data_IF_914234278293
#
_entry.id   IF_914234278293
#
_cell.length_a   1.000
_cell.length_b   1.000
_cell.length_c   1.000
_cell.angle_alpha   90.00
_cell.angle_beta   90.00
_cell.angle_gamma   90.00
#
_symmetry.space_group_name_H-M   'P 1'
#
loop_
_entity.id
_entity.type
_entity.pdbx_description
1 polymer ?
#
# COMPACT_ATOMS: atom_id res chain seq x y z
N UNK A 1 -34.92 10.78 19.27
CA UNK A 1 -35.20 9.62 18.00
C UNK A 1 -34.81 8.40 18.79
N UNK A 2 -34.02 8.41 19.49
CA UNK A 2 -33.78 6.49 20.24
C UNK A 2 -35.52 6.59 21.39
N UNK A 3 -36.31 7.27 21.71
CA UNK A 3 -36.87 6.88 22.81
C UNK A 3 -37.90 6.49 21.45
N UNK A 4 -38.46 7.47 20.12
CA UNK A 4 -39.34 6.76 19.13
C UNK A 4 -39.48 5.64 19.02
N UNK A 5 -37.62 5.51 18.64
CA UNK A 5 -37.28 4.23 17.77
C UNK A 5 -38.06 2.70 19.27
N UNK A 6 -37.40 2.98 20.25
CA UNK A 6 -37.48 2.38 21.15
C UNK A 6 -39.11 1.88 21.73
N UNK A 7 -40.48 2.76 21.14
CA UNK A 7 -41.94 2.48 20.97
C UNK A 7 -42.13 2.05 19.85
N UNK A 8 -41.34 2.37 18.75
CA UNK A 8 -41.55 1.43 17.43
C UNK A 8 -40.97 -0.23 17.90
N UNK A 9 -39.87 -0.10 18.02
CA UNK A 9 -39.78 -1.70 18.24
C UNK A 9 -40.90 -2.24 19.76
N UNK A 10 -41.39 -1.93 20.58
CA UNK A 10 -41.85 -2.37 21.46
C UNK A 10 -43.01 -2.71 20.25
N UNK A 11 -43.86 -1.79 19.71
CA UNK A 11 -45.31 -1.80 18.89
C UNK A 11 -45.05 -2.88 18.52
N UNK A 12 -43.91 -3.29 17.54
CA UNK A 12 -43.34 -3.69 16.69
C UNK A 12 -43.19 -5.59 17.21
N UNK A 13 -42.74 -5.54 18.23
CA UNK A 13 -42.80 -6.74 18.61
C UNK A 13 -44.05 -7.33 19.38
N UNK A 14 -44.77 -6.51 19.95
CA UNK A 14 -46.39 -6.68 20.45
C UNK A 14 -47.03 -6.74 19.64
N UNK A 15 -47.41 -6.32 18.02
CA UNK A 15 -47.70 -7.08 16.77
C UNK A 15 -47.61 -7.93 16.66
N UNK A 16 -46.10 -8.81 16.28
CA UNK A 16 -45.64 -9.93 16.17
C UNK A 16 -46.28 -11.03 17.01
N UNK A 17 -46.13 -10.78 18.18
CA UNK A 17 -46.31 -11.82 19.44
C UNK A 17 -47.42 -12.31 19.34
N UNK A 18 -48.28 -10.99 18.99
CA UNK A 18 -50.14 -11.10 19.18
C UNK A 18 -50.35 -11.78 17.40
N UNK A 19 -49.82 -11.85 16.94
CA UNK A 19 -49.90 -12.79 15.11
C UNK A 19 -50.98 -13.94 15.62
N UNK A 20 -51.61 -14.18 15.25
CA UNK A 20 -52.11 -15.66 15.56
C UNK A 20 -52.01 -16.62 14.15
N UNK A 21 -50.59 -16.93 14.27
CA UNK A 21 -50.53 -17.58 13.01
C UNK A 21 -51.23 -19.06 13.21
N UNK A 22 -52.19 -19.22 12.08
CA UNK A 22 -52.70 -20.04 11.32
C UNK A 22 -51.76 -21.35 11.28
N UNK A 23 -51.88 -22.79 11.93
CA UNK A 23 -51.27 -23.96 11.50
C UNK A 23 -51.62 -24.34 10.24
N UNK A 24 -50.09 -23.97 9.24
CA UNK A 24 -50.56 -24.40 8.23
C UNK A 24 -49.58 -26.09 8.21
N UNK A 25 -50.53 -26.98 7.79
CA UNK A 25 -49.50 -28.32 7.17
C UNK A 25 -48.97 -28.15 6.07
N UNK A 26 -47.81 -28.07 6.10
CA UNK A 26 -46.37 -28.14 5.00
C UNK A 26 -46.55 -29.12 4.72
N UNK A 27 -46.73 -30.01 3.79
CA UNK A 27 -45.78 -31.25 2.84
C UNK A 27 -44.25 -31.28 3.66
N UNK A 28 -43.43 -31.97 3.97
CA UNK A 28 -42.30 -32.51 4.86
C UNK A 28 -41.46 -31.57 3.49
N UNK A 29 -41.57 -32.49 2.14
CA UNK A 29 -41.16 -31.91 1.21
C UNK A 29 -41.06 -30.35 0.54
N UNK A 30 -42.13 -29.82 0.62
CA UNK A 30 -41.96 -28.48 0.72
C UNK A 30 -41.40 -27.61 2.11
N UNK A 31 -41.26 -28.01 3.11
CA UNK A 31 -40.42 -27.84 3.91
C UNK A 31 -39.08 -27.55 3.66
N UNK A 32 -38.62 -28.82 3.28
CA UNK A 32 -36.96 -29.22 2.81
C UNK A 32 -36.41 -27.71 2.04
N UNK A 33 -37.50 -27.83 0.98
CA UNK A 33 -37.52 -27.37 0.14
C UNK A 33 -37.39 -25.76 0.16
N UNK A 34 -38.39 -25.05 0.82
CA UNK A 34 -38.46 -23.93 1.64
C UNK A 34 -36.92 -23.37 2.56
N UNK A 35 -36.48 -24.36 3.62
CA UNK A 35 -35.29 -23.81 4.14
C UNK A 35 -33.86 -24.16 3.00
N UNK A 36 -34.40 -24.84 2.21
CA UNK A 36 -32.91 -24.56 0.93
C UNK A 36 -33.23 -23.81 0.58
N UNK A 37 -34.12 -23.17 0.34
CA UNK A 37 -34.23 -21.66 -0.34
C UNK A 37 -33.91 -20.47 0.39
N UNK A 38 -33.94 -20.54 1.80
CA UNK A 38 -33.73 -19.57 2.98
C UNK A 38 -32.15 -20.01 3.15
N UNK A 39 -31.67 -20.86 3.05
CA UNK A 39 -30.16 -21.24 3.38
C UNK A 39 -29.53 -20.24 2.13
N UNK A 40 -30.06 -20.87 1.07
CA UNK A 40 -29.40 -20.39 -0.31
C UNK A 40 -29.43 -18.43 -0.11
N UNK A 41 -30.71 -17.87 -0.06
CA UNK A 41 -30.93 -16.86 0.32
C UNK A 41 -29.91 -15.71 1.61
N UNK A 42 -29.56 -16.67 2.51
CA UNK A 42 -28.96 -16.46 3.34
C UNK A 42 -27.28 -16.41 2.96
N UNK A 43 -26.93 -17.67 1.98
CA UNK A 43 -25.76 -17.83 1.39
C UNK A 43 -25.31 -16.44 0.38
N UNK A 44 -26.32 -16.09 -0.71
CA UNK A 44 -26.08 -15.11 -1.44
C UNK A 44 -26.15 -13.71 -0.59
N UNK A 45 -26.91 -13.03 0.61
CA UNK A 45 -26.92 -12.23 1.18
C UNK A 45 -25.11 -12.32 2.10
N UNK A 46 -24.96 -13.20 2.77
CA UNK A 46 -23.68 -13.19 3.51
C UNK A 46 -22.54 -12.97 2.33
N UNK A 47 -22.97 -13.37 1.19
CA UNK A 47 -21.22 -13.29 -0.18
C UNK A 47 -21.25 -11.96 -0.39
N UNK A 48 -22.15 -10.88 0.08
CA UNK A 48 -22.55 -10.21 -0.67
C UNK A 48 -22.63 -9.37 -2.03
N UNK A 49 -21.41 -8.34 -2.45
CA UNK A 49 -21.57 -7.82 -4.40
C UNK A 49 -21.32 -9.00 -4.79
N UNK A 50 -21.68 -9.02 -6.12
CA UNK A 50 -21.47 -9.97 -7.19
C UNK A 50 -19.77 -10.38 -7.26
N UNK A 51 -19.10 -8.81 -7.46
CA UNK A 51 -17.83 -8.58 -8.20
C UNK A 51 -16.56 -8.78 -7.16
N UNK A 52 -17.05 -8.75 -5.94
CA UNK A 52 -16.21 -8.70 -4.38
C UNK A 52 -16.81 -9.22 -3.06
N UNK A 53 -16.31 -9.73 -2.53
CA UNK A 53 -17.10 -9.97 -1.62
C UNK A 53 -16.34 -8.71 -0.56
N UNK A 54 -17.72 -8.55 0.39
CA UNK A 54 -17.53 -6.98 1.29
C UNK A 54 -16.55 -7.04 2.25
N UNK A 55 -16.96 -8.70 3.44
CA UNK A 55 -16.27 -8.78 4.35
C UNK A 55 -15.21 -10.02 4.31
N UNK A 56 -13.66 -9.51 4.37
CA UNK A 56 -12.29 -10.36 4.19
C UNK A 56 -11.76 -9.80 5.57
N UNK A 57 -10.91 -10.58 5.99
CA UNK A 57 -9.35 -10.09 7.30
C UNK A 57 -9.10 -9.11 6.32
N UNK A 58 -8.72 -8.83 5.07
CA UNK A 58 -7.49 -7.86 4.89
C UNK A 58 -8.66 -6.32 4.03
N UNK A 59 -10.14 -6.17 4.68
CA UNK A 59 -11.15 -5.48 3.97
C UNK A 59 -12.06 -5.56 5.09
N UNK A 60 -12.23 -5.90 6.48
CA UNK A 60 -13.03 -5.57 7.42
C UNK A 60 -13.23 -4.41 8.11
N UNK A 61 -12.32 -3.50 7.93
CA UNK A 61 -12.15 -2.16 7.97
C UNK A 61 -13.17 -1.51 7.03
N UNK A 62 -14.44 -0.55 7.05
CA UNK A 62 -15.03 -0.19 5.93
C UNK A 62 -15.77 1.16 6.05
N UNK A 63 -15.53 1.35 7.54
CA UNK A 63 -16.39 2.54 7.78
C UNK A 63 -14.57 3.65 8.71
N UNK A 64 -14.86 4.93 8.63
CA UNK A 64 -13.89 5.31 9.49
C UNK A 64 -14.31 5.56 11.24
N UNK A 65 -15.71 4.62 11.73
CA UNK A 65 -15.60 4.83 13.29
C UNK A 65 -15.55 3.46 13.19
N UNK A 66 -14.46 2.71 14.01
CA UNK A 66 -13.86 1.95 14.46
C UNK A 66 -15.27 0.90 15.16
N UNK A 67 -16.25 1.57 15.47
CA UNK A 67 -17.22 0.48 16.51
C UNK A 67 -17.80 -0.24 15.10
N UNK A 68 -18.31 0.61 14.32
CA UNK A 68 -19.03 -0.11 12.96
C UNK A 68 -17.96 -1.62 12.50
N UNK A 69 -16.83 -1.17 12.26
CA UNK A 69 -15.91 -2.66 11.75
C UNK A 69 -16.35 -3.36 13.10
N UNK A 70 -15.88 -3.08 14.05
CA UNK A 70 -16.21 -4.26 15.33
C UNK A 70 -17.06 -5.31 15.05
N UNK A 71 -18.46 -4.56 15.17
CA UNK A 71 -19.56 -5.58 15.18
C UNK A 71 -19.72 -5.92 14.00
N UNK A 72 -19.32 -5.57 12.90
CA UNK A 72 -19.99 -6.21 11.49
C UNK A 72 -18.83 -7.71 11.04
N UNK A 73 -18.09 -8.21 12.02
CA UNK A 73 -17.53 -9.32 11.90
C UNK A 73 -18.12 -10.42 13.01
N UNK A 74 -18.47 -11.12 12.59
CA UNK A 74 -19.11 -12.45 13.25
C UNK A 74 -18.03 -13.34 14.33
N UNK A 75 -18.16 -13.31 15.27
CA UNK A 75 -16.68 -13.72 16.49
C UNK A 75 -16.31 -15.28 15.98
N UNK A 76 -17.28 -16.12 15.56
CA UNK A 76 -17.04 -17.26 14.46
C UNK A 76 -16.34 -17.49 13.62
N UNK A 77 -16.26 -15.94 12.29
CA UNK A 77 -15.68 -15.30 11.42
C UNK A 77 -14.49 -15.63 11.63
N UNK A 78 -14.37 -14.43 12.91
CA UNK A 78 -13.21 -13.45 13.60
C UNK A 78 -12.12 -14.88 13.79
N UNK A 79 -12.46 -15.90 14.94
CA UNK A 79 -11.70 -16.77 15.37
C UNK A 79 -10.81 -18.02 14.28
N UNK A 80 -12.06 -18.18 13.39
CA UNK A 80 -11.07 -19.16 11.61
C UNK A 80 -10.44 -18.17 11.26
N UNK A 81 -10.44 -16.77 11.02
CA UNK A 81 -9.17 -16.33 10.07
C UNK A 81 -8.13 -16.49 11.35
N UNK A 82 -7.96 -15.84 12.69
CA UNK A 82 -7.33 -16.06 13.47
C UNK A 82 -6.67 -17.14 13.59
N UNK A 83 -7.58 -18.23 13.63
CA UNK A 83 -6.71 -19.25 13.94
C UNK A 83 -6.13 -20.16 12.28
N UNK A 84 -6.63 -19.48 11.07
CA UNK A 84 -5.78 -19.77 9.87
C UNK A 84 -4.28 -18.51 9.92
N UNK A 85 -4.43 -17.97 10.44
CA UNK A 85 -3.37 -17.13 10.49
C UNK A 85 -2.23 -17.55 11.47
N UNK A 86 -2.63 -18.25 12.73
CA UNK A 86 -1.55 -18.79 13.25
C UNK A 86 -1.11 -19.63 13.10
N UNK A 87 -2.10 -20.79 12.77
CA UNK A 87 -1.57 -21.69 11.62
C UNK A 87 -0.09 -21.49 10.30
N UNK A 88 -0.43 -20.30 9.83
CA UNK A 88 0.17 -19.76 8.64
C UNK A 88 1.22 -19.03 8.84
N UNK A 89 1.99 -18.99 10.23
CA UNK A 89 2.48 -17.71 11.21
C UNK A 89 3.84 -18.79 11.20
N UNK A 90 4.86 -17.39 10.62
CA UNK A 90 6.14 -17.72 10.38
C UNK A 90 6.92 -18.11 11.79
N UNK A 91 7.89 -18.92 11.74
CA UNK A 91 8.38 -19.59 13.11
C UNK A 91 9.78 -18.99 12.89
N UNK A 92 10.02 -17.94 14.06
CA UNK A 92 11.49 -17.42 13.99
C UNK A 92 12.40 -18.44 14.79
N UNK A 93 13.31 -18.71 14.50
CA UNK A 93 14.71 -19.15 14.91
C UNK A 93 15.23 -18.35 15.76
N UNK A 94 15.72 -18.89 16.60
CA UNK A 94 16.59 -17.87 17.82
C UNK A 94 17.70 -18.16 16.55
N UNK A 95 18.99 -16.51 17.11
CA UNK A 95 19.73 -15.98 17.01
C UNK A 95 20.45 -16.27 17.67
N UNK A 96 22.15 -16.69 17.51
CA UNK A 96 23.00 -17.27 18.09
C UNK A 96 23.62 -16.08 18.34
N UNK A 97 24.15 -15.40 19.38
CA UNK A 97 24.58 -14.20 19.91
C UNK A 97 25.91 -14.40 19.45
N UNK A 98 26.61 -15.29 19.79
CA UNK A 98 28.22 -15.52 19.42
C UNK A 98 28.54 -15.55 18.01
N UNK A 99 27.26 -16.44 16.72
CA UNK A 99 27.36 -16.52 15.27
C UNK A 99 27.20 -14.95 14.91
N UNK A 100 26.56 -14.34 15.86
CA UNK A 100 26.00 -13.30 15.21
C UNK A 100 27.75 -11.72 15.52
N UNK A 101 27.91 -12.16 16.41
CA UNK A 101 29.26 -11.25 16.76
C UNK A 101 30.18 -11.64 15.72
N UNK A 102 30.36 -12.97 15.31
CA UNK A 102 31.36 -13.61 14.42
C UNK A 102 31.55 -12.71 13.59
N UNK A 103 29.54 -12.77 12.99
CA UNK A 103 29.53 -12.21 11.31
C UNK A 103 29.70 -10.68 11.48
N UNK A 104 29.62 -10.08 12.26
CA UNK A 104 29.71 -8.73 12.55
C UNK A 104 31.04 -8.22 12.52
N UNK A 105 31.90 -8.95 12.86
CA UNK A 105 33.63 -9.10 12.87
C UNK A 105 34.20 -9.39 11.42
N UNK A 106 33.58 -10.15 10.82
CA UNK A 106 33.78 -10.62 9.65
C UNK A 106 33.41 -9.45 8.22
N UNK A 107 32.11 -9.28 8.27
CA UNK A 107 30.99 -8.66 7.87
C UNK A 107 31.67 -7.02 7.53
N UNK A 108 30.60 -6.48 8.94
CA UNK A 108 30.31 -4.43 8.57
C UNK A 108 29.46 -4.59 10.34
N UNK A 109 29.91 -3.46 11.10
CA UNK A 109 29.33 -3.93 12.12
C UNK A 109 27.69 -3.57 11.90
N UNK A 110 26.69 -4.17 12.70
CA UNK A 110 25.12 -3.74 12.56
C UNK A 110 24.89 -2.55 12.39
N UNK A 111 25.33 -1.73 13.72
CA UNK A 111 25.03 -0.69 13.57
C UNK A 111 26.11 0.53 13.09
N UNK A 112 25.25 1.87 12.71
CA UNK A 112 26.55 2.82 12.20
C UNK A 112 25.59 4.18 12.40
N UNK A 113 26.42 5.17 12.76
CA UNK A 113 25.80 6.71 13.22
C UNK A 113 26.64 7.50 11.58
N UNK A 114 25.25 8.41 11.41
CA UNK A 114 25.66 9.15 10.29
C UNK A 114 26.44 10.32 11.52
N UNK A 115 27.38 11.46 10.03
CA UNK A 115 27.75 12.46 11.08
C UNK A 115 26.67 13.28 11.53
N UNK A 116 26.85 14.22 12.32
CA UNK A 116 26.00 15.47 12.58
C UNK A 116 25.29 16.06 11.95
N UNK A 117 24.77 16.55 11.42
CA UNK A 117 23.73 16.70 10.26
C UNK A 117 23.31 18.43 10.47
N UNK A 118 23.34 19.51 9.30
CA UNK A 118 23.00 20.56 10.27
C UNK A 118 20.98 20.69 10.08
N UNK A 119 20.78 19.87 8.64
CA UNK A 119 19.57 19.65 8.55
C UNK A 119 19.11 18.73 8.91
N UNK A 120 19.43 18.41 10.38
CA UNK A 120 18.34 17.17 11.33
C UNK A 120 17.41 17.88 11.92
N UNK A 121 16.15 16.93 11.48
CA UNK A 121 14.94 17.39 11.67
C UNK A 121 14.38 18.82 11.26
N UNK A 122 14.76 19.24 9.54
CA UNK A 122 14.36 20.40 9.68
C UNK A 122 13.22 20.23 7.89
N UNK A 123 13.85 19.33 7.65
CA UNK A 123 12.81 18.88 5.86
C UNK A 123 11.70 17.72 6.69
N UNK A 124 10.80 17.62 5.99
CA UNK A 124 9.63 16.29 5.57
C UNK A 124 10.27 15.64 5.03
N UNK A 125 9.89 14.31 5.00
CA UNK A 125 10.13 13.27 4.37
C UNK A 125 8.90 12.42 3.91
N UNK A 126 8.83 12.70 2.37
CA UNK A 126 7.93 11.67 1.99
C UNK A 126 8.64 10.35 1.33
N UNK A 127 8.24 9.18 1.84
CA UNK A 127 8.65 7.60 1.33
C UNK A 127 7.36 7.18 -0.12
N UNK A 128 7.60 7.02 -1.40
CA UNK A 128 6.37 6.99 -2.00
C UNK A 128 6.87 5.43 -2.26
N UNK A 129 6.15 3.65 -1.95
CA UNK A 129 6.50 3.06 -1.79
C UNK A 129 5.30 2.45 -3.07
N UNK A 130 5.26 2.52 -4.80
CA UNK A 130 4.69 2.48 -5.65
C UNK A 130 4.42 0.76 -5.96
N UNK A 131 3.14 0.19 -6.00
CA UNK A 131 2.86 -0.73 -6.89
C UNK A 131 3.20 -1.69 -8.08
N UNK A 132 4.14 -2.28 -7.57
CA UNK A 132 4.56 -3.10 -9.29
C UNK A 132 5.42 -1.90 -9.79
N UNK A 133 6.02 -0.97 -9.20
CA UNK A 133 6.65 0.09 -10.62
C UNK A 133 7.79 -0.84 -10.73
N UNK A 134 7.97 -1.80 -11.47
CA UNK A 134 9.15 -2.21 -11.98
C UNK A 134 9.94 -1.89 -13.25
N UNK A 135 10.89 -1.86 -13.14
CA UNK A 135 11.95 -1.14 -14.19
C UNK A 135 11.61 -1.67 -15.60
N UNK A 136 11.45 -3.47 -15.47
CA UNK A 136 11.29 -4.42 -16.34
C UNK A 136 9.51 -3.92 -17.43
N UNK A 137 8.79 -3.55 -17.00
CA UNK A 137 8.03 -2.70 -18.25
C UNK A 137 7.98 -1.24 -17.89
N UNK A 138 9.12 -0.66 -17.63
CA UNK A 138 9.40 0.73 -17.77
C UNK A 138 10.34 0.63 -18.75
N UNK A 139 10.82 -0.10 -18.94
CA UNK A 139 11.89 -0.57 -20.57
C UNK A 139 11.44 -0.55 -21.63
N UNK A 140 9.62 -0.49 -21.69
CA UNK A 140 8.84 -0.72 -23.07
C UNK A 140 8.31 0.89 -22.99
N UNK A 141 8.85 1.68 -22.70
CA UNK A 141 8.22 2.84 -22.62
C UNK A 141 9.09 3.59 -24.24
N UNK A 142 8.33 4.15 -25.37
CA UNK A 142 8.66 5.03 -26.14
C UNK A 142 7.98 5.95 -26.57
N UNK A 143 8.36 6.79 -27.68
CA UNK A 143 7.53 8.20 -28.19
C UNK A 143 5.71 7.36 -28.05
N UNK A 144 5.57 6.09 -28.83
CA UNK A 144 4.24 6.16 -29.05
C UNK A 144 3.55 5.56 -27.74
N UNK A 145 4.14 4.80 -26.17
CA UNK A 145 3.81 4.50 -25.41
C UNK A 145 4.68 5.01 -24.12
N UNK A 146 4.06 6.37 -23.94
CA UNK A 146 4.72 6.82 -22.80
C UNK A 146 4.34 6.65 -21.40
N UNK A 147 5.44 5.78 -20.74
CA UNK A 147 4.87 4.84 -19.73
C UNK A 147 5.33 5.57 -18.57
N UNK A 148 5.78 6.73 -18.74
CA UNK A 148 6.34 7.83 -17.46
C UNK A 148 5.57 8.80 -17.17
N UNK A 149 4.49 9.32 -18.84
CA UNK A 149 3.91 10.53 -18.18
C UNK A 149 4.43 12.24 -18.26
N UNK A 150 3.94 12.56 -17.17
CA UNK A 150 4.72 13.82 -16.25
C UNK A 150 5.70 12.81 -15.79
N UNK A 151 5.79 11.89 -15.13
CA UNK A 151 7.17 11.64 -14.11
C UNK A 151 8.67 11.70 -15.31
N UNK A 152 8.14 11.89 -16.40
CA UNK A 152 9.48 11.44 -17.32
C UNK A 152 10.32 13.00 -17.30
N UNK A 153 9.87 14.27 -17.49
CA UNK A 153 11.05 15.30 -16.85
C UNK A 153 11.65 15.38 -15.25
N UNK A 154 10.80 14.79 -14.06
CA UNK A 154 11.16 14.57 -13.16
C UNK A 154 12.54 13.60 -12.86
N UNK A 155 12.25 12.35 -13.47
CA UNK A 155 13.46 11.34 -13.94
C UNK A 155 14.76 12.19 -14.20
N UNK A 156 14.58 13.26 -15.83
CA UNK A 156 15.44 13.78 -16.38
C UNK A 156 16.05 14.95 -15.52
N UNK A 157 15.26 15.65 -14.03
CA UNK A 157 15.88 16.43 -13.28
C UNK A 157 16.17 16.46 -12.05
N UNK A 158 15.90 14.86 -11.52
CA UNK A 158 16.38 14.78 -10.50
C UNK A 158 17.57 13.15 -10.41
N UNK A 159 17.50 12.90 -9.07
CA UNK A 159 18.51 11.82 -8.61
C UNK A 159 17.58 10.40 -9.35
N UNK A 160 17.58 9.68 -10.04
CA UNK A 160 17.18 8.11 -10.62
C UNK A 160 18.72 7.35 -10.32
N UNK A 161 18.30 5.88 -9.49
CA UNK A 161 19.08 5.00 -9.99
C UNK A 161 18.06 3.78 -10.35
N UNK A 162 18.67 3.05 -11.31
CA UNK A 162 17.77 2.22 -12.27
C UNK A 162 18.79 0.77 -12.08
N UNK A 163 20.09 1.34 -11.55
CA UNK A 163 20.25 -0.61 -10.92
C UNK A 163 20.07 -0.69 -9.16
N UNK A 164 18.87 -0.53 -9.94
CA UNK A 164 18.46 -0.45 -8.12
C UNK A 164 17.48 -1.87 -8.07
N UNK A 165 17.48 -2.53 -6.52
CA UNK A 165 17.00 -3.83 -6.50
C UNK A 165 15.57 -3.68 -5.62
N UNK A 166 14.67 -4.05 -6.18
CA UNK A 166 13.34 -4.27 -4.85
C UNK A 166 14.09 -5.57 -3.85
N UNK A 167 13.61 -5.24 -2.38
CA UNK A 167 14.11 -6.12 -1.40
C UNK A 167 13.06 -7.38 -1.58
N UNK A 168 12.47 -7.84 -2.41
CA UNK A 168 11.50 -8.75 -2.09
C UNK A 168 10.51 -8.99 -3.89
N UNK A 169 10.48 -9.78 -4.21
CA UNK A 169 9.06 -9.94 -5.24
C UNK A 169 7.44 -10.07 -4.61
N UNK A 170 7.36 -9.36 -3.82
CA UNK A 170 5.96 -9.22 -2.95
C UNK A 170 6.07 -7.59 -2.29
N UNK A 171 4.75 -7.39 -2.23
CA UNK A 171 4.18 -5.56 -1.66
C UNK A 171 4.88 -6.15 0.14
N UNK A 172 3.71 -7.29 0.19
CA UNK A 172 4.14 -7.10 2.41
C UNK A 172 5.60 -7.84 2.30
N UNK A 173 6.26 -8.40 1.77
CA UNK A 173 8.03 -8.60 1.96
C UNK A 173 8.70 -7.43 1.80
N UNK A 174 8.55 -7.44 1.02
CA UNK A 174 9.64 -5.30 0.59
C UNK A 174 8.96 -4.89 1.38
N UNK A 175 7.79 -4.37 1.85
CA UNK A 175 7.26 -3.58 2.92
C UNK A 175 8.02 -3.66 4.44
N UNK A 176 7.66 -4.68 4.48
CA UNK A 176 8.33 -5.54 6.21
C UNK A 176 10.28 -5.09 5.75
N UNK A 177 10.74 -5.46 4.69
CA UNK A 177 12.11 -5.40 4.57
C UNK A 177 12.40 -3.80 4.68
N UNK A 178 11.88 -2.71 4.29
CA UNK A 178 12.45 -1.60 3.81
C UNK A 178 11.76 -0.46 5.21
N UNK A 179 10.44 -1.07 5.83
CA UNK A 179 10.06 -0.48 7.15
C UNK A 179 10.22 -1.06 8.25
N UNK A 180 10.07 -2.35 8.09
CA UNK A 180 10.57 -2.86 9.06
C UNK A 180 11.78 -3.49 9.97
N UNK A 181 12.62 -2.92 8.50
CA UNK A 181 14.18 -4.12 8.67
C UNK A 181 13.99 -5.06 9.06
N UNK A 182 13.05 -5.94 8.88
CA UNK A 182 12.46 -7.22 9.30
C UNK A 182 12.82 -8.14 7.53
N UNK A 183 13.21 -9.66 7.66
CA UNK A 183 12.85 -10.76 6.56
C UNK A 183 11.74 -11.15 6.38
N UNK A 184 10.88 -11.35 7.39
CA UNK A 184 9.85 -11.71 7.82
C UNK A 184 8.72 -10.76 7.62
N UNK A 185 7.50 -11.37 7.53
CA UNK A 185 5.85 -10.64 7.90
C UNK A 185 5.26 -11.05 9.14
N UNK A 186 5.17 -10.15 9.36
CA UNK A 186 5.59 -9.74 11.37
C UNK A 186 4.19 -9.64 11.74
N UNK A 187 3.72 -8.50 10.89
CA UNK A 187 2.19 -7.32 11.11
C UNK A 187 0.67 -8.37 11.09
N UNK A 188 1.05 -9.52 10.59
CA UNK A 188 -0.32 -10.61 11.45
C UNK A 188 0.03 -11.91 11.67
N UNK A 189 1.29 -11.71 12.32
CA UNK A 189 1.83 -13.08 13.15
C UNK A 189 2.04 -12.68 14.62
N UNK A 190 2.49 -13.56 15.44
CA UNK A 190 2.88 -13.58 17.16
C UNK A 190 3.24 -12.36 17.35
N UNK A 191 4.32 -11.85 16.78
CA UNK A 191 4.88 -10.39 17.41
C UNK A 191 4.37 -9.63 16.62
N UNK A 192 3.27 -9.27 16.34
CA UNK A 192 2.60 -7.88 16.02
C UNK A 192 2.38 -6.71 16.72
N UNK A 193 2.36 -7.13 18.41
CA UNK A 193 1.77 -6.39 19.17
C UNK A 193 3.33 -5.78 19.60
N UNK A 194 4.58 -6.60 19.34
CA UNK A 194 6.14 -6.00 19.56
C UNK A 194 6.80 -5.08 19.15
N UNK A 195 7.45 -4.04 19.42
CA UNK A 195 7.89 -2.90 18.86
C UNK A 195 9.35 -3.06 18.92
N UNK A 196 9.81 -2.84 17.53
CA UNK A 196 10.89 -2.91 16.88
C UNK A 196 11.80 -1.54 16.97
N UNK A 197 12.82 -2.35 18.16
CA UNK A 197 14.13 -1.01 18.05
C UNK A 197 14.52 -0.42 16.61
N UNK A 198 15.25 0.73 16.60
CA UNK A 198 15.95 1.11 15.57
C UNK A 198 15.46 0.78 13.90
N UNK A 199 14.27 0.65 13.65
CA UNK A 199 13.07 1.16 12.79
C UNK A 199 13.21 2.28 12.02
N UNK A 200 13.38 2.26 10.72
CA UNK A 200 12.59 4.09 10.37
C UNK A 200 11.58 4.32 10.96
N UNK A 201 10.51 3.92 11.29
CA UNK A 201 9.69 4.52 12.41
C UNK A 201 10.14 5.32 13.85
N UNK A 202 11.00 4.02 14.33
CA UNK A 202 11.82 4.75 15.48
C UNK A 202 12.72 5.66 15.33
N UNK A 203 13.50 6.04 13.88
CA UNK A 203 14.42 6.49 13.80
C UNK A 203 13.95 7.90 13.52
N UNK A 204 12.76 8.21 12.92
CA UNK A 204 12.52 9.12 12.57
C UNK A 204 11.50 9.63 13.89
N UNK A 205 10.57 9.02 14.63
CA UNK A 205 10.06 9.19 15.81
C UNK A 205 11.06 9.76 16.90
N UNK A 206 11.97 9.39 17.59
CA UNK A 206 12.74 10.00 18.22
C UNK A 206 13.61 11.28 17.40
N UNK A 207 13.64 11.73 16.55
CA UNK A 207 13.57 12.61 15.59
C UNK A 207 12.82 13.34 15.98
N UNK A 208 11.81 13.66 16.41
CA UNK A 208 10.80 14.47 16.82
C UNK A 208 9.34 14.79 15.07
N UNK A 209 9.93 13.68 14.13
CA UNK A 209 8.82 13.78 13.42
C UNK A 209 7.24 12.96 13.88
N UNK A 210 6.56 13.96 13.72
CA UNK A 210 5.19 12.90 12.87
C UNK A 210 5.41 12.25 12.05
N UNK A 211 4.43 11.24 12.10
CA UNK A 211 4.45 9.73 10.91
C UNK A 211 3.47 9.60 11.12
N UNK A 212 3.27 9.51 9.69
CA UNK A 212 1.78 9.51 8.83
C UNK A 212 2.05 8.25 7.94
N UNK A 213 1.21 6.91 7.83
CA UNK A 213 0.81 5.97 7.00
C UNK A 213 -0.27 6.48 6.37
N UNK A 214 0.03 6.59 5.05
CA UNK A 214 -0.88 6.60 3.35
C UNK A 214 -1.56 5.49 2.75
N UNK A 215 -2.21 4.80 2.58
CA UNK A 215 -2.15 3.63 1.68
C UNK A 215 -3.81 3.76 0.57
N UNK A 216 -3.75 3.91 -0.84
CA UNK A 216 -4.81 3.78 -0.76
C UNK A 216 -5.74 2.49 -1.07
N UNK A 217 -5.29 1.31 -0.67
CA UNK A 217 -5.88 0.36 -0.09
C UNK A 217 -6.26 0.34 1.19
N UNK A 218 -7.18 -0.92 1.93
CA UNK A 218 -7.19 -0.78 3.05
C UNK A 218 -6.48 -1.11 3.95
N UNK A 219 -5.92 -0.57 5.22
CA UNK A 219 -4.73 -1.02 5.95
C UNK A 219 -5.50 -2.13 7.22
N UNK A 220 -6.92 -2.94 6.81
CA UNK A 220 -6.71 -4.06 7.35
C UNK A 220 -6.05 -4.81 6.34
N UNK A 221 -5.00 -4.75 5.31
CA UNK A 221 -4.67 -5.61 4.68
C UNK A 221 -3.40 -6.52 5.76
N UNK A 222 -2.73 -7.37 5.54
CA UNK A 222 -1.90 -8.02 6.62
C UNK A 222 -1.97 -7.23 7.98
N UNK A 223 -3.15 -6.56 8.79
CA UNK A 223 -3.06 -5.91 9.78
C UNK A 223 -2.38 -4.49 9.93
N UNK A 224 -1.90 -3.82 8.18
CA UNK A 224 -0.87 -2.49 8.49
C UNK A 224 -1.02 -1.71 9.19
N UNK A 225 -2.38 -1.16 9.51
CA UNK A 225 -2.97 0.14 9.84
C UNK A 225 -2.86 0.08 11.60
N UNK A 226 -3.07 -1.38 12.18
CA UNK A 226 -2.70 -1.71 13.78
C UNK A 226 -1.22 -1.55 13.81
N UNK A 227 -0.61 -2.76 12.87
CA UNK A 227 0.94 -2.63 13.05
C UNK A 227 1.84 -1.52 12.80
N UNK A 228 1.23 -0.71 11.40
CA UNK A 228 2.18 1.16 11.73
C UNK A 228 1.15 1.95 13.26
N UNK A 229 0.76 1.47 13.66
CA UNK A 229 0.32 2.32 15.05
C UNK A 229 1.14 1.78 15.73
N UNK A 230 1.29 0.84 16.06
CA UNK A 230 2.13 -0.42 17.47
C UNK A 230 3.85 0.11 17.27
N UNK A 231 3.98 0.24 15.71
CA UNK A 231 5.30 0.72 15.61
C UNK A 231 5.70 2.31 15.45
N UNK A 232 4.60 3.01 15.61
CA UNK A 232 4.84 4.72 16.44
C UNK A 232 4.25 5.74 15.45
N UNK A 233 3.55 5.47 14.01
CA UNK A 233 2.98 6.07 13.57
C UNK A 233 1.94 6.77 14.08
N UNK A 234 1.65 8.07 13.96
CA UNK A 234 0.38 8.85 15.01
C UNK A 234 -0.87 8.79 14.21
N UNK A 235 -0.75 8.65 12.95
CA UNK A 235 -1.69 8.43 12.05
C UNK A 235 -2.11 7.85 10.91
N UNK A 236 -2.50 6.74 10.38
CA UNK A 236 -3.19 6.04 9.68
C UNK A 236 -4.32 6.90 8.66
N UNK A 237 -4.10 6.66 7.22
CA UNK A 237 -4.95 7.30 6.41
C UNK A 237 -5.13 6.27 5.24
N UNK A 238 -6.28 5.79 5.01
CA UNK A 238 -6.49 4.39 3.91
C UNK A 238 -7.66 4.77 2.94
N UNK A 239 -8.04 3.62 2.18
CA UNK A 239 -9.12 3.85 1.66
C UNK A 239 -10.28 4.42 1.85
N UNK A 240 -10.68 3.72 3.11
CA UNK A 240 -11.69 4.12 3.87
C UNK A 240 -12.17 5.90 4.50
N UNK A 241 -10.53 6.56 4.95
CA UNK A 241 -10.64 7.74 5.04
C UNK A 241 -10.76 8.65 3.84
N UNK A 242 -10.04 8.43 3.00
CA UNK A 242 -9.83 8.52 1.41
C UNK A 242 -11.06 8.93 0.62
N UNK A 243 -12.35 7.93 0.76
CA UNK A 243 -13.21 7.87 0.31
C UNK A 243 -14.34 8.98 0.96
N UNK A 244 -13.86 9.47 2.42
CA UNK A 244 -14.40 10.16 3.27
C UNK A 244 -14.14 11.56 2.66
N UNK A 245 -13.02 11.87 2.82
CA UNK A 245 -12.43 13.43 2.41
C UNK A 245 -12.88 13.38 0.63
N UNK A 246 -12.56 12.66 -0.02
CA UNK A 246 -12.94 12.70 -1.44
C UNK A 246 -13.88 11.93 -2.09
N UNK A 247 -14.96 12.12 -2.16
CA UNK A 247 -16.57 10.98 -2.58
C UNK A 247 -15.98 10.69 -3.51
N UNK A 248 -15.33 11.17 -4.84
CA UNK A 248 -15.50 10.90 -6.45
C UNK A 248 -14.78 9.95 -6.27
N UNK A 249 -13.71 9.61 -5.18
CA UNK A 249 -12.89 8.41 -5.51
C UNK A 249 -13.51 6.98 -5.36
N UNK A 250 -15.09 7.26 -4.39
CA UNK A 250 -15.73 5.72 -4.22
C UNK A 250 -15.42 5.30 -6.08
N UNK A 251 -15.88 6.53 -6.91
CA UNK A 251 -16.17 5.79 -8.63
C UNK A 251 -14.66 4.50 -8.82
N UNK A 252 -13.85 4.77 -8.36
CA UNK A 252 -12.28 4.61 -8.99
C UNK A 252 -12.41 3.48 -7.89
N UNK A 253 -13.21 2.83 -7.05
CA UNK A 253 -12.86 1.90 -6.14
C UNK A 253 -13.18 0.56 -6.89
N UNK A 254 -11.87 -0.24 -6.88
CA UNK A 254 -12.10 -1.50 -6.98
C UNK A 254 -11.85 -2.76 -5.95
N UNK A 255 -11.53 -3.90 -6.04
CA UNK A 255 -11.17 -5.17 -4.95
C UNK A 255 -10.26 -4.66 -3.93
N UNK A 256 -9.17 -4.09 -4.65
CA UNK A 256 -8.10 -3.87 -3.00
C UNK A 256 -7.59 -2.38 -2.87
N UNK A 257 -8.21 -1.29 -3.49
CA UNK A 257 -8.42 -0.50 -2.88
C UNK A 257 -9.06 1.02 -4.22
N UNK A 258 -8.31 2.00 -4.02
CA UNK A 258 -8.84 3.11 -5.05
C UNK A 258 -7.77 3.53 -5.81
N UNK A 259 -8.11 4.84 -6.39
CA UNK A 259 -6.81 5.61 -7.53
C UNK A 259 -6.42 6.38 -6.75
N UNK A 260 -4.92 6.57 -7.07
CA UNK A 260 -3.96 6.90 -6.23
C UNK A 260 -4.02 8.38 -6.18
N UNK A 261 -4.69 8.96 -7.14
CA UNK A 261 -4.58 10.67 -7.18
C UNK A 261 -5.37 10.90 -5.95
N UNK A 262 -6.23 10.44 -5.25
CA UNK A 262 -6.48 10.89 -4.05
C UNK A 262 -5.87 10.69 -2.66
N UNK A 263 -5.01 9.80 -2.92
CA UNK A 263 -3.62 9.54 -1.64
C UNK A 263 -2.86 10.47 -1.92
N UNK A 264 -2.35 10.85 -3.10
CA UNK A 264 -1.28 11.92 -3.48
C UNK A 264 -2.07 13.10 -3.14
N UNK A 265 -3.54 13.67 -3.19
CA UNK A 265 -3.93 14.88 -3.01
C UNK A 265 -4.04 14.60 -1.26
N UNK A 266 -4.20 13.90 -0.97
CA UNK A 266 -4.18 13.98 0.87
C UNK A 266 -2.69 13.86 1.15
N UNK A 267 -1.78 13.68 0.76
CA UNK A 267 -0.28 13.71 1.16
C UNK A 267 0.13 15.25 0.56
N UNK A 268 -0.54 15.75 -0.54
CA UNK A 268 0.31 17.47 -0.31
C UNK A 268 -0.58 18.52 0.72
N UNK A 269 -1.77 17.87 1.21
CA UNK A 269 -2.51 18.54 2.07
C UNK A 269 -2.13 18.48 3.35
N UNK A 270 -1.57 17.49 3.78
CA UNK A 270 -0.50 16.81 4.47
C UNK A 270 0.74 18.02 4.93
N UNK A 271 1.65 17.64 4.13
CA UNK A 271 2.85 18.68 3.77
C UNK A 271 2.13 20.28 3.88
N UNK A 272 1.59 20.60 3.24
CA UNK A 272 0.78 22.12 3.21
C UNK A 272 0.36 22.71 4.29
N UNK A 273 -0.22 21.84 5.36
CA UNK A 273 -0.69 22.29 6.47
C UNK A 273 0.41 21.89 7.54
N UNK A 274 1.91 21.49 7.27
CA UNK A 274 2.32 20.70 8.92
C UNK A 274 3.42 21.77 8.97
N UNK A 275 3.23 21.47 10.54
CA UNK A 275 3.72 22.45 11.54
C UNK A 275 5.17 22.27 12.12
N UNK A 276 5.24 20.68 12.22
CA UNK A 276 6.31 20.35 12.59
C UNK A 276 7.04 19.34 11.48
N UNK A 277 8.18 19.16 11.82
CA UNK A 277 8.66 17.79 10.91
C UNK A 277 8.04 16.40 10.29
N UNK A 278 7.84 16.21 9.39
CA UNK A 278 6.54 15.01 9.13
C UNK A 278 7.00 14.15 8.40
N UNK A 279 6.80 12.81 8.69
CA UNK A 279 7.20 11.79 7.56
C UNK A 279 5.95 11.24 7.15
N UNK A 280 5.53 11.00 6.13
CA UNK A 280 4.67 10.23 5.27
C UNK A 280 5.68 9.09 5.26
N UNK A 281 4.77 7.77 4.66
CA UNK A 281 5.01 6.37 4.35
C UNK A 281 3.59 6.82 3.18
N UNK A 282 3.82 6.13 2.14
CA UNK A 282 3.03 5.86 1.17
C UNK A 282 2.64 4.47 0.29
N UNK A 283 1.96 4.02 0.29
CA UNK A 283 1.47 2.78 -0.51
C UNK A 283 0.67 2.61 -1.30
N UNK A 284 1.08 3.29 -3.03
CA UNK A 284 0.04 2.55 -3.90
C UNK A 284 -0.55 2.09 -4.38
N UNK A 285 -1.66 1.68 -4.97
CA UNK A 285 -2.31 0.16 -5.35
C UNK A 285 -2.82 0.21 -6.67
N UNK A 286 -3.06 1.91 -7.70
CA UNK A 286 -3.95 1.72 -8.77
C UNK A 286 -2.80 0.48 -10.13
N UNK A 287 -1.63 0.13 -10.02
CA UNK A 287 -1.17 -1.01 -10.78
C UNK A 287 -1.19 -2.10 -10.51
N UNK A 288 -2.13 -2.29 -9.27
CA UNK A 288 -2.34 -3.85 -8.88
C UNK A 288 -3.59 -4.33 -10.05
N UNK A 289 -4.14 -5.33 -10.54
CA UNK A 289 -5.08 -6.13 -11.65
C UNK A 289 -6.96 -5.61 -10.29
N UNK A 290 -7.33 -5.10 -10.98
CA UNK A 290 -7.46 -5.71 -12.59
C UNK A 290 -7.20 -4.43 -13.68
N UNK A 291 -6.47 -3.65 -13.42
CA UNK A 291 -5.79 -2.75 -13.95
C UNK A 291 -6.81 -1.76 -14.67
N UNK A 292 -8.13 -1.25 -13.78
CA UNK A 292 -9.29 -0.04 -14.57
C UNK A 292 -8.60 1.46 -14.55
N UNK A 293 -7.70 1.62 -14.34
CA UNK A 293 -7.37 3.12 -14.26
C UNK A 293 -6.66 3.62 -15.28
N UNK A 294 -6.62 4.91 -15.94
CA UNK A 294 -6.01 5.17 -17.07
C UNK A 294 -6.38 6.92 -16.81
N UNK A 295 -4.82 7.14 -17.21
CA UNK A 295 -4.54 8.83 -17.84
C UNK A 295 -5.69 9.38 -18.27
N UNK A 296 -6.09 11.05 -17.50
CA UNK A 296 -7.30 11.41 -18.40
C UNK A 296 -6.45 12.29 -19.98
N UNK A 297 -4.89 12.34 -20.23
CA UNK A 297 -4.15 12.33 -21.28
C UNK A 297 -3.86 10.69 -22.07
N UNK A 298 -4.12 10.91 -23.40
CA UNK A 298 -3.80 9.56 -24.08
C UNK A 298 -2.20 9.58 -24.20
N UNK A 299 -1.67 8.43 -23.12
CA UNK A 299 -0.15 8.22 -23.37
C UNK A 299 0.08 7.15 -23.97
N UNK A 300 -0.55 6.19 -24.49
CA UNK A 300 -0.35 4.91 -24.86
C UNK A 300 -1.13 5.20 -26.37
N UNK A 301 -0.75 4.72 -27.42
CA UNK A 301 -1.62 4.86 -28.99
C UNK A 301 -2.14 2.97 -28.65
N UNK A 302 -3.15 2.70 -28.28
CA UNK A 302 -3.58 1.32 -28.14
C UNK A 302 -3.80 0.99 -29.57
N UNK A 303 -4.42 1.88 -30.61
CA UNK A 303 -4.48 1.02 -32.02
C UNK A 303 -3.34 0.69 -33.02
N UNK A 304 -1.84 0.74 -32.35
CA UNK A 304 -0.84 0.39 -33.26
C UNK A 304 0.57 -0.14 -31.62
N UNK A 305 -0.26 -1.42 -30.90
CA UNK A 305 0.56 -1.73 -30.38
C UNK A 305 1.52 -2.90 -30.83
N UNK A 306 2.60 -2.61 -30.71
CA UNK A 306 3.74 -3.75 -31.01
C UNK A 306 3.32 -5.40 -30.52
N UNK A 307 2.47 -6.33 -31.29
CA UNK A 307 2.63 -7.55 -30.80
C UNK A 307 3.69 -8.30 -29.90
N UNK A 308 4.82 -8.00 -30.06
CA UNK A 308 6.16 -7.96 -29.27
C UNK A 308 6.03 -8.20 -28.01
N UNK A 309 5.66 -6.82 -27.45
CA UNK A 309 5.29 -6.04 -26.35
C UNK A 309 4.12 -6.88 -25.37
N UNK A 310 3.18 -6.72 -26.05
CA UNK A 310 1.60 -7.40 -25.48
C UNK A 310 2.00 -9.16 -25.53
N UNK A 311 2.56 -9.75 -26.32
CA UNK A 311 3.11 -11.47 -26.18
C UNK A 311 4.24 -11.34 -24.71
N UNK A 312 4.83 -10.39 -24.09
CA UNK A 312 5.39 -10.30 -23.11
C UNK A 312 4.67 -10.45 -21.85
N UNK A 313 3.15 -9.91 -21.92
CA UNK A 313 2.23 -10.50 -21.26
C UNK A 313 2.14 -12.25 -20.31
N UNK A 314 1.58 -11.91 -19.28
CA UNK A 314 1.05 -13.37 -19.02
C UNK A 314 -0.61 -13.41 -18.76
N UNK A 315 -1.13 -12.32 -18.68
CA UNK A 315 -2.82 -11.65 -19.18
C UNK A 315 -2.91 -11.44 -19.79
N UNK A 316 -4.44 -11.72 -20.08
CA UNK A 316 -5.26 -11.10 -21.40
C UNK A 316 -5.58 -9.66 -21.58
N UNK A 317 -5.61 -8.79 -20.46
CA UNK A 317 -5.32 -7.70 -20.32
C UNK A 317 -4.68 -6.80 -20.03
N UNK A 318 -3.47 -7.37 -21.18
CA UNK A 318 -1.95 -6.53 -21.23
C UNK A 318 -2.32 -4.78 -21.45
N UNK A 319 -3.64 -4.65 -22.70
CA UNK A 319 -3.42 -2.93 -23.10
C UNK A 319 -3.66 -2.07 -21.75
N UNK A 320 -4.37 -2.70 -20.96
CA UNK A 320 -5.50 -2.27 -19.62
C UNK A 320 -4.41 -2.21 -18.29
N UNK A 321 -3.39 -3.22 -18.27
CA UNK A 321 -2.23 -3.10 -17.40
C UNK A 321 -1.09 -2.01 -17.72
N UNK A 322 -1.00 -2.02 -19.23
CA UNK A 322 0.11 -0.87 -19.72
C UNK A 322 -0.61 0.74 -19.28
N UNK A 323 -1.88 0.75 -19.35
CA UNK A 323 -2.14 2.03 -19.26
C UNK A 323 -2.33 2.42 -17.99
N UNK A 324 -2.44 1.36 -16.65
CA UNK A 324 -2.79 1.64 -15.57
C UNK A 324 -1.16 1.88 -15.49
N UNK A 325 0.05 1.10 -15.75
CA UNK A 325 0.97 1.31 -15.36
C UNK A 325 1.31 3.24 -15.90
N UNK A 326 1.20 3.50 -17.26
CA UNK A 326 1.49 4.79 -17.31
C UNK A 326 0.94 5.52 -16.37
N UNK A 327 -1.06 5.36 -15.97
CA UNK A 327 -1.68 6.04 -14.78
C UNK A 327 -0.91 6.54 -14.01
N UNK A 328 0.06 5.56 -13.33
CA UNK A 328 0.21 5.67 -12.19
C UNK A 328 1.34 6.48 -11.83
N UNK A 329 2.43 5.79 -12.89
CA UNK A 329 3.38 7.17 -12.94
C UNK A 329 3.26 8.95 -13.24
N UNK A 330 1.94 9.19 -14.53
CA UNK A 330 1.47 9.92 -14.81
C UNK A 330 0.91 10.87 -13.72
N UNK A 331 0.17 10.30 -12.83
CA UNK A 331 -0.34 10.77 -11.02
C UNK A 331 0.65 11.47 -10.10
N UNK A 332 1.76 10.05 -10.20
CA UNK A 332 2.99 10.40 -9.56
C UNK A 332 3.23 12.05 -9.83
N UNK A 333 3.89 11.70 -11.47
CA UNK A 333 4.90 13.08 -12.22
C UNK A 333 3.92 14.29 -11.56
N UNK A 334 2.27 14.11 -12.04
CA UNK A 334 1.59 15.40 -11.43
C UNK A 334 1.68 16.07 -10.25
N UNK A 335 1.74 14.72 -9.37
CA UNK A 335 2.18 15.21 -7.63
C UNK A 335 3.52 15.79 -7.22
N UNK A 336 4.27 15.30 -8.02
CA UNK A 336 5.73 15.97 -7.99
C UNK A 336 5.94 17.60 -8.53
N UNK A 337 5.07 18.19 -9.63
CA UNK A 337 4.86 18.94 -10.68
C UNK A 337 3.99 19.76 -9.44
N UNK A 338 3.43 19.56 -8.71
CA UNK A 338 2.54 20.83 -7.39
C UNK A 338 3.51 20.66 -6.06
N UNK A 339 4.25 20.07 -6.23
CA UNK A 339 5.29 19.95 -4.73
C UNK A 339 6.60 21.21 -5.65
N UNK A 340 7.07 20.66 -6.94
CA UNK A 340 8.17 21.90 -7.17
C UNK A 340 7.32 23.42 -7.55
N UNK A 341 5.77 23.66 -7.53
CA UNK A 341 5.13 24.72 -7.55
C UNK A 341 5.05 25.26 -6.33
N UNK A 342 5.16 23.98 -4.88
CA UNK A 342 4.51 24.60 -3.88
C UNK A 342 5.63 25.28 -2.87
N UNK A 343 5.20 26.21 -1.89
CA UNK A 343 6.07 26.91 -0.92
C UNK A 343 6.62 26.26 -0.11
N UNK A 344 6.55 24.81 0.30
CA UNK A 344 7.23 24.06 1.05
C UNK A 344 8.19 23.22 0.29
N UNK A 345 8.28 23.59 -1.35
CA UNK A 345 9.24 22.68 -1.75
C UNK A 345 10.75 22.55 -1.68
N UNK A 346 11.19 23.38 -0.75
CA UNK A 346 12.78 23.61 -0.30
C UNK A 346 12.80 22.96 1.32
N UNK A 347 11.72 22.44 1.59
CA UNK A 347 11.83 21.82 3.04
C UNK A 347 10.65 20.55 3.02
N UNK A 348 11.29 19.77 1.78
CA UNK A 348 10.66 18.54 1.55
C UNK A 348 11.81 17.73 0.87
N UNK A 349 12.26 16.42 1.15
CA UNK A 349 12.71 15.38 0.41
C UNK A 349 11.56 14.23 0.27
N UNK A 350 11.79 14.09 -1.05
CA UNK A 350 10.50 12.90 -1.90
C UNK A 350 11.79 11.53 -2.19
N UNK A 351 11.39 10.35 -1.59
CA UNK A 351 12.23 9.60 -1.71
C UNK A 351 11.03 8.75 -2.71
N UNK A 352 10.94 7.78 -3.67
CA UNK A 352 10.08 6.85 -4.42
C UNK A 352 11.11 5.88 -5.33
N UNK A 353 10.10 4.45 -5.18
CA UNK A 353 10.28 3.40 -5.75
C UNK A 353 9.67 2.28 -5.44
N UNK A 354 9.40 1.46 -6.37
CA UNK A 354 8.67 0.27 -6.37
C UNK A 354 8.63 -1.12 -5.39
N UNK A 355 7.54 -1.38 -5.22
CA UNK A 355 7.79 -2.38 -3.98
C UNK A 355 8.61 -3.88 -4.42
N UNK A 356 8.26 -3.75 -5.91
CA UNK A 356 8.74 -4.99 -6.81
C UNK A 356 8.60 -4.94 -8.03
N UNK A 357 9.04 -5.65 -9.31
CA UNK A 357 8.56 -5.67 -10.24
C UNK A 357 7.29 -5.60 -10.97
N UNK A 358 7.19 -5.50 -11.85
CA UNK A 358 5.69 -5.78 -12.58
C UNK A 358 5.63 -7.46 -13.15
N UNK A 359 5.27 -7.70 -11.96
CA UNK A 359 4.65 -9.18 -11.94
C UNK A 359 4.02 -10.48 -13.22
N UNK A 360 3.31 -9.52 -14.11
CA UNK A 360 2.38 -9.59 -14.91
C UNK A 360 3.01 -10.06 -16.32
N UNK A 361 4.76 -10.20 -16.50
CA UNK A 361 5.76 -10.25 -17.67
C UNK A 361 6.00 -11.32 -17.37
N UNK A 362 6.46 -11.72 -18.06
CA UNK A 362 7.38 -12.97 -18.69
C UNK A 362 8.40 -12.99 -17.98
N UNK A 363 9.30 -14.04 -17.35
CA UNK A 363 10.71 -13.87 -17.28
C UNK A 363 11.82 -15.06 -17.41
N UNK A 364 12.17 -14.95 -17.85
CA UNK A 364 13.72 -15.79 -18.22
C UNK A 364 14.72 -15.78 -17.44
N UNK A 365 14.55 -16.58 -16.65
CA UNK A 365 15.34 -16.43 -15.52
C UNK A 365 16.52 -16.90 -15.74
N UNK A 366 16.93 -17.61 -17.08
CA UNK A 366 18.29 -18.04 -17.59
C UNK A 366 19.20 -16.83 -17.75
N UNK A 367 18.38 -16.18 -18.92
CA UNK A 367 19.02 -14.57 -19.08
C UNK A 367 19.15 -13.64 -18.10
N UNK A 368 17.84 -13.15 -17.40
CA UNK A 368 17.41 -12.47 -16.91
C UNK A 368 17.49 -12.48 -15.33
N UNK A 369 19.19 -11.60 -14.60
CA UNK A 369 18.94 -12.32 -13.42
C UNK A 369 18.48 -11.23 -12.06
N UNK A 370 19.44 -10.71 -11.32
CA UNK A 370 18.90 -9.49 -10.29
C UNK A 370 18.53 -8.58 -11.23
N UNK A 371 18.89 -7.84 -11.87
CA UNK A 371 17.69 -6.60 -12.45
C UNK A 371 16.62 -7.01 -13.66
N UNK A 372 16.30 -8.51 -13.20
CA UNK A 372 14.73 -8.65 -13.64
C UNK A 372 13.69 -8.29 -12.34
N UNK A 373 14.39 -7.89 -11.37
CA UNK A 373 13.66 -7.54 -10.13
C UNK A 373 13.86 -5.97 -9.96
N UNK A 374 14.18 -5.54 -10.69
CA UNK A 374 15.03 -4.20 -10.59
C UNK A 374 13.89 -2.97 -10.67
N UNK A 375 13.56 -2.00 -9.89
CA UNK A 375 12.49 -1.15 -9.47
C UNK A 375 13.57 0.59 -9.74
N UNK A 376 12.99 1.76 -9.76
CA UNK A 376 13.95 3.01 -9.57
C UNK A 376 13.87 3.30 -8.53
N UNK A 377 14.70 3.71 -8.07
CA UNK A 377 14.84 4.71 -6.68
C UNK A 377 14.90 5.86 -7.20
N UNK A 378 13.63 7.11 -7.08
CA UNK A 378 13.92 8.14 -7.17
C UNK A 378 13.79 9.19 -6.18
N UNK A 379 14.98 10.50 -6.16
CA UNK A 379 15.20 10.82 -5.03
C UNK A 379 15.06 12.59 -5.71
N UNK A 380 13.73 13.53 -4.99
CA UNK A 380 13.74 14.84 -4.97
C UNK A 380 14.23 15.81 -3.88
N UNK A 381 15.45 16.40 -3.96
CA UNK A 381 16.23 17.14 -3.01
C UNK A 381 16.02 18.56 -3.18
N UNK A 382 15.25 19.07 -1.97
CA UNK A 382 16.06 21.08 -1.77
C UNK A 382 17.34 21.49 -2.56
N UNK A 383 17.21 22.55 -3.09
CA UNK A 383 18.48 22.78 -3.97
C UNK A 383 19.20 23.14 -3.33
N UNK A 384 19.27 23.38 -1.69
CA UNK A 384 20.50 23.37 -1.20
C UNK A 384 21.44 22.20 -0.62
N UNK A 385 20.69 21.36 -0.79
CA UNK A 385 20.84 19.78 -0.43
C UNK A 385 21.77 19.22 -1.40
N UNK A 386 21.23 19.91 -2.80
CA UNK A 386 21.96 18.62 -3.99
C UNK A 386 23.54 19.18 -4.58
N UNK A 387 24.04 20.47 -3.98
CA UNK A 387 25.31 21.04 -3.90
C UNK A 387 26.29 20.31 -3.96
N UNK A 388 26.37 19.41 -2.42
CA UNK A 388 27.47 18.92 -1.88
C UNK A 388 27.31 16.98 -1.87
N UNK A 389 26.24 16.32 -2.93
CA UNK A 389 26.27 15.54 -3.40
C UNK A 389 27.11 14.97 -4.58
N UNK A 390 27.68 13.53 -4.54
CA UNK A 390 28.65 13.02 -5.47
C UNK A 390 27.16 11.94 -5.71
N UNK A 391 26.68 12.30 -7.18
CA UNK A 391 25.93 11.27 -7.80
C UNK A 391 26.38 10.31 -8.75
N UNK A 392 26.07 8.88 -8.69
CA UNK A 392 26.65 8.36 -9.82
C UNK A 392 25.79 7.34 -10.26
N UNK A 393 24.71 7.75 -11.11
CA UNK A 393 23.74 6.62 -11.63
C UNK A 393 23.68 5.41 -12.26
N UNK A 394 24.67 5.12 -12.51
CA UNK A 394 25.22 3.48 -12.59
C UNK A 394 25.41 3.23 -10.92
N UNK A 395 25.40 3.69 -9.76
CA UNK A 395 25.49 2.75 -8.71
C UNK A 395 24.47 1.59 -8.52
N UNK A 396 24.50 0.84 -8.18
CA UNK A 396 23.98 -0.62 -7.65
C UNK A 396 23.56 -0.16 -6.17
N UNK A 397 22.15 -0.21 -6.10
CA UNK A 397 21.48 -0.36 -4.84
C UNK A 397 20.30 -1.22 -4.75
N UNK A 398 19.81 -1.05 -3.45
CA UNK A 398 18.48 -1.86 -3.02
C UNK A 398 17.89 -0.81 -2.07
N UNK A 399 16.67 -1.72 -1.54
CA UNK A 399 15.68 -1.25 -0.45
C UNK A 399 16.62 -0.70 0.52
N UNK A 400 17.43 -1.76 1.21
CA UNK A 400 17.90 -1.49 2.10
C UNK A 400 19.28 -0.25 2.37
N UNK A 401 19.35 0.56 1.31
CA UNK A 401 19.85 1.90 1.04
C UNK A 401 18.95 2.62 0.81
N UNK A 402 17.79 2.93 1.05
CA UNK A 402 16.49 4.05 0.87
C UNK A 402 17.11 4.83 2.26
N UNK A 403 16.94 4.18 3.66
CA UNK A 403 17.03 4.70 4.71
C UNK A 403 18.39 5.39 5.22
N UNK A 404 18.87 4.35 5.20
CA UNK A 404 20.31 4.54 5.25
C UNK A 404 20.71 6.15 4.49
N UNK A 405 20.18 6.43 3.31
CA UNK A 405 20.39 7.62 2.73
C UNK A 405 19.79 8.85 2.86
N UNK A 406 18.18 8.36 3.36
CA UNK A 406 17.90 9.68 4.21
C UNK A 406 18.53 10.12 5.28
N UNK A 407 18.96 8.92 5.98
CA UNK A 407 19.73 9.59 7.45
C UNK A 407 20.57 10.66 7.19
N UNK A 408 21.68 10.50 6.26
CA UNK A 408 22.50 10.84 5.74
C UNK A 408 22.22 12.24 5.42
N UNK A 409 21.01 12.42 4.57
CA UNK A 409 20.37 13.53 4.12
C UNK A 409 19.57 14.71 5.08
N UNK A 410 18.99 14.04 6.35
CA UNK A 410 18.41 14.39 7.41
C UNK A 410 19.10 14.77 9.08
#
# INVERSE_FOLDING_TARGET
MAVIFSIFCIWINIKILNLKLKEIQIKPIFFIFLNILLIYAYVVALRGHFTYNALRVSSYEFSTIKAFNEISTNPLMAFSWAYKEYKNQQEFKSVDTKQLNQLEEKLFPMFDTTLPHQNHAKNHIYVNIMESFGLNLAEFSTKKIDLFGNLKKHFEQDIVFTRFLSSANNTIESLNRLIFLSPNTISNGLYQKEELAFTPLQIYKNAGYRIIFVYSGNASWYNLGNYFKNQGADQIIDENTLMQDFPQAKETKHKYGIADEFMYKKIYSIFENAKSPTLVISLSISTHRPYIHKSKKQLIDTENLDEKILNQFIIDNSTEALNTYAYANDEFGMFLDRIKESKFKENIIIAATGDHRFRDIKMDINSQKAFAYSVPFYLYLPKYLKNDIYYDKNRVGSHKDIFPTLYNLT
#
